data_IF_229089994262
#
_entry.id   IF_229089994262
#
_cell.length_a   1.000
_cell.length_b   1.000
_cell.length_c   1.000
_cell.angle_alpha   90.00
_cell.angle_beta   90.00
_cell.angle_gamma   90.00
#
_symmetry.space_group_name_H-M   'P 1'
#
loop_
_entity.id
_entity.type
_entity.pdbx_description
1 polymer ?
#
# COMPACT_ATOMS: atom_id res chain seq x y z
N UNK A 1 2.04 -6.65 23.27
CA UNK A 1 1.98 -5.53 21.72
C UNK A 1 1.53 -6.61 20.76
N UNK A 2 0.29 -7.01 20.13
CA UNK A 2 -0.63 -7.46 18.97
C UNK A 2 0.65 -7.15 17.27
N UNK A 3 1.15 -7.97 17.26
CA UNK A 3 2.35 -7.58 16.42
C UNK A 3 1.01 -7.70 14.92
N UNK A 4 0.76 -6.29 14.48
CA UNK A 4 -0.10 -5.97 13.25
C UNK A 4 0.08 -6.91 12.04
N UNK A 5 0.21 -8.19 11.91
CA UNK A 5 -0.07 -9.15 10.68
C UNK A 5 -0.33 -8.15 9.57
N UNK A 6 0.68 -8.05 8.66
CA UNK A 6 0.71 -6.60 7.02
C UNK A 6 1.23 -7.39 6.37
N UNK A 7 0.97 -6.96 5.23
CA UNK A 7 1.44 -7.34 4.15
C UNK A 7 2.41 -6.16 3.19
N UNK A 8 2.17 -5.31 4.19
CA UNK A 8 3.21 -3.84 3.71
C UNK A 8 5.17 -3.89 4.23
N UNK A 9 5.56 -3.63 3.41
CA UNK A 9 7.17 -3.59 3.72
C UNK A 9 7.27 -2.34 4.45
N UNK A 10 7.48 -2.60 5.90
CA UNK A 10 7.52 -1.15 6.86
C UNK A 10 8.88 -0.77 6.69
N UNK A 11 9.70 -1.48 6.38
CA UNK A 11 11.42 -1.01 5.74
C UNK A 11 10.69 0.48 4.69
N UNK A 12 10.70 -0.38 3.65
CA UNK A 12 10.63 0.92 2.38
C UNK A 12 10.03 2.17 2.94
N UNK A 13 7.95 1.72 3.78
CA UNK A 13 7.32 2.60 4.00
C UNK A 13 7.66 3.69 5.05
N UNK A 14 8.85 3.27 5.69
CA UNK A 14 9.05 4.48 7.10
C UNK A 14 9.87 5.43 6.34
N UNK A 15 10.72 4.24 4.99
CA UNK A 15 11.82 5.56 4.69
C UNK A 15 11.46 6.38 3.88
N UNK A 16 10.30 5.97 3.04
CA UNK A 16 9.33 6.91 2.13
C UNK A 16 8.77 8.21 3.07
N UNK A 17 8.27 7.33 4.01
CA UNK A 17 7.88 8.70 4.86
C UNK A 17 8.55 9.07 5.73
N UNK A 18 9.46 9.25 5.79
CA UNK A 18 10.72 10.20 6.41
C UNK A 18 10.84 11.16 5.04
N UNK A 19 11.57 10.37 4.50
CA UNK A 19 11.54 11.47 3.02
C UNK A 19 10.66 12.90 3.04
N UNK A 20 9.49 12.07 2.54
CA UNK A 20 8.53 12.56 2.54
C UNK A 20 7.56 14.12 3.94
N UNK A 21 7.99 13.27 5.18
CA UNK A 21 8.67 14.54 6.03
C UNK A 21 9.11 15.78 6.33
N UNK A 22 10.63 15.17 5.73
CA UNK A 22 11.04 15.81 5.37
C UNK A 22 11.32 17.22 4.08
N UNK A 23 10.56 16.57 3.21
CA UNK A 23 10.52 17.57 2.13
C UNK A 23 8.94 18.38 2.45
N UNK A 24 8.17 17.97 3.31
CA UNK A 24 7.30 18.63 3.66
C UNK A 24 7.52 19.95 4.52
N UNK A 25 8.45 19.79 5.85
CA UNK A 25 9.07 20.71 6.67
C UNK A 25 10.14 21.82 5.63
N UNK A 26 10.85 21.01 4.73
CA UNK A 26 11.47 21.69 3.73
C UNK A 26 10.49 22.92 2.89
N UNK A 27 9.46 22.41 2.23
CA UNK A 27 8.18 23.09 1.46
C UNK A 27 7.86 24.19 2.28
N UNK A 28 7.41 23.31 3.65
CA UNK A 28 6.44 24.44 4.14
C UNK A 28 7.70 25.76 4.71
N UNK A 29 8.43 25.37 5.12
CA UNK A 29 9.66 26.49 5.80
C UNK A 29 9.83 27.44 4.91
N UNK A 30 10.51 26.82 3.80
CA UNK A 30 10.92 27.64 2.23
C UNK A 30 9.12 28.81 2.18
N UNK A 31 8.07 27.83 1.96
CA UNK A 31 6.81 28.89 1.49
C UNK A 31 6.10 30.23 2.75
N UNK A 32 6.43 29.50 4.11
CA UNK A 32 6.26 31.05 4.99
C UNK A 32 7.45 32.06 4.72
N UNK A 33 8.67 31.32 4.65
CA UNK A 33 9.91 32.74 3.80
C UNK A 33 9.13 33.50 3.34
N UNK A 34 8.83 32.94 1.95
CA UNK A 34 8.86 33.52 0.97
C UNK A 34 7.38 34.29 0.95
N UNK A 35 6.67 33.73 1.79
CA UNK A 35 4.93 34.94 2.32
C UNK A 35 5.54 36.07 3.27
N UNK A 36 6.34 35.99 3.81
CA UNK A 36 6.53 37.22 4.46
C UNK A 36 7.63 38.20 3.56
N UNK A 37 7.92 37.57 2.44
CA UNK A 37 8.94 38.14 1.95
C UNK A 37 7.20 39.75 0.78
N UNK A 38 6.87 38.14 0.30
CA UNK A 38 5.22 38.95 -0.37
C UNK A 38 4.83 40.43 0.80
N UNK A 39 4.52 39.89 2.09
CA UNK A 39 3.93 41.25 2.70
C UNK A 39 5.16 42.58 2.79
N UNK A 40 6.12 41.86 2.19
CA UNK A 40 7.05 43.46 2.28
C UNK A 40 6.66 43.89 0.71
N UNK A 41 6.19 43.42 -0.11
CA UNK A 41 5.67 43.99 -1.30
C UNK A 41 4.79 44.93 -1.03
N UNK A 42 4.09 43.99 -0.39
CA UNK A 42 2.53 44.71 0.20
C UNK A 42 2.40 46.05 0.71
N UNK A 43 4.05 46.32 1.75
CA UNK A 43 4.27 47.55 2.46
C UNK A 43 5.05 48.18 1.26
N UNK A 44 5.11 47.95 -0.08
CA UNK A 44 5.77 49.28 -0.99
C UNK A 44 7.59 48.99 -0.47
N UNK A 45 7.76 48.16 0.41
CA UNK A 45 9.12 48.24 0.48
C UNK A 45 10.27 47.59 -0.45
N UNK A 46 9.53 46.84 -1.44
CA UNK A 46 10.44 45.86 -2.62
C UNK A 46 10.03 46.53 -3.46
N UNK A 47 10.76 46.27 -4.94
CA UNK A 47 10.72 47.14 -6.06
C UNK A 47 10.37 45.37 -6.80
N UNK A 48 9.91 46.01 -8.17
CA UNK A 48 8.77 44.66 -9.07
C UNK A 48 9.73 43.90 -9.34
N UNK A 49 10.76 43.83 -9.64
CA UNK A 49 12.14 42.75 -9.97
C UNK A 49 12.30 41.88 -8.61
N UNK A 50 12.64 42.25 -7.47
CA UNK A 50 12.27 41.32 -6.27
C UNK A 50 11.09 41.09 -6.58
N UNK A 51 9.54 41.39 -6.74
CA UNK A 51 8.21 40.48 -6.29
C UNK A 51 8.71 39.18 -7.58
N UNK A 52 9.17 39.39 -8.56
CA UNK A 52 9.36 38.28 -9.68
C UNK A 52 9.85 37.09 -9.28
N UNK A 53 11.32 37.99 -8.41
CA UNK A 53 11.91 36.23 -7.86
C UNK A 53 11.34 35.85 -6.78
N UNK A 54 11.15 36.84 -5.95
CA UNK A 54 9.93 35.67 -5.03
C UNK A 54 8.88 34.71 -5.32
N UNK A 55 8.33 35.33 -6.71
CA UNK A 55 7.34 34.11 -6.77
C UNK A 55 8.14 33.24 -7.93
N UNK A 56 9.03 33.54 -8.51
CA UNK A 56 9.70 32.22 -9.19
C UNK A 56 10.53 31.33 -8.06
N UNK A 57 10.97 31.71 -7.34
CA UNK A 57 11.63 31.01 -5.90
C UNK A 57 10.03 30.02 -5.03
N UNK A 58 8.84 30.95 -5.32
CA UNK A 58 7.54 29.57 -4.57
C UNK A 58 7.38 28.30 -5.14
N UNK A 59 7.94 28.65 -6.41
CA UNK A 59 7.61 27.47 -7.61
C UNK A 59 8.04 26.37 -6.98
N UNK A 60 9.34 26.08 -6.89
CA UNK A 60 10.10 25.02 -6.30
C UNK A 60 9.71 24.68 -4.97
N UNK A 61 8.90 25.17 -3.91
CA UNK A 61 8.45 24.93 -2.50
C UNK A 61 7.66 24.53 -2.70
N UNK A 62 6.78 24.96 -3.60
CA UNK A 62 5.24 24.21 -3.99
C UNK A 62 5.13 22.90 -4.57
N UNK A 63 6.10 22.83 -5.82
CA UNK A 63 6.71 21.32 -5.72
C UNK A 63 6.78 20.58 -4.97
N UNK A 64 8.09 20.94 -3.85
CA UNK A 64 8.19 19.77 -3.03
C UNK A 64 7.12 19.62 -1.34
N UNK A 65 6.04 20.41 -1.29
CA UNK A 65 5.35 20.10 -1.22
C UNK A 65 4.09 19.17 -1.66
N UNK A 66 4.06 19.48 -2.54
CA UNK A 66 2.83 18.66 -4.06
C UNK A 66 3.76 17.19 -3.75
N UNK A 67 4.70 17.01 -4.24
CA UNK A 67 5.58 15.59 -3.85
C UNK A 67 5.32 14.82 -2.37
N UNK A 68 5.71 15.26 -1.39
CA UNK A 68 5.65 15.12 -0.22
C UNK A 68 4.03 14.42 -0.16
N UNK A 69 3.00 15.66 -0.47
CA UNK A 69 0.89 15.11 -0.43
C UNK A 69 1.20 13.81 -1.08
N UNK A 70 1.79 13.86 -2.12
CA UNK A 70 1.86 12.68 -2.96
C UNK A 70 1.99 11.20 -2.61
N UNK A 71 3.58 11.27 -1.97
CA UNK A 71 4.23 10.12 -1.35
C UNK A 71 3.39 9.26 -0.28
N UNK A 72 2.53 10.82 0.59
CA UNK A 72 1.89 10.23 1.76
C UNK A 72 0.08 9.34 1.09
N UNK A 73 0.05 9.80 0.03
CA UNK A 73 -1.18 9.54 -0.55
C UNK A 73 -1.12 8.22 -1.25
N UNK A 74 0.48 7.84 -1.77
CA UNK A 74 0.39 6.51 -2.45
C UNK A 74 0.42 5.42 -0.64
N UNK A 75 1.00 5.97 0.40
CA UNK A 75 1.36 5.14 1.63
C UNK A 75 -0.01 4.68 2.09
N UNK A 76 -1.05 5.59 2.03
CA UNK A 76 -2.38 5.78 2.30
C UNK A 76 -3.15 4.96 1.64
N UNK A 77 -2.90 4.48 0.33
CA UNK A 77 -3.41 3.82 -0.63
C UNK A 77 -3.33 2.24 -0.33
N UNK A 78 -1.67 2.33 -0.19
CA UNK A 78 -1.45 1.31 0.22
C UNK A 78 -1.24 0.54 1.50
N UNK A 79 -2.25 0.76 2.31
CA UNK A 79 -2.45 0.85 3.83
C UNK A 79 -4.09 0.29 3.56
N UNK A 80 -4.92 1.30 2.82
CA UNK A 80 -5.94 0.59 2.16
C UNK A 80 -6.22 -0.81 1.84
N UNK A 81 -5.04 -1.12 0.81
CA UNK A 81 -5.52 -2.26 0.14
C UNK A 81 -4.38 -3.55 0.93
N UNK A 82 -3.59 -3.12 2.09
CA UNK A 82 -3.32 -4.45 2.66
C UNK A 82 -4.73 -4.47 3.90
N UNK A 83 -5.59 -3.69 3.85
CA UNK A 83 -6.95 -4.15 5.32
C UNK A 83 -7.63 -5.47 3.95
N UNK A 84 -7.68 -5.08 2.66
CA UNK A 84 -8.07 -6.07 2.15
C UNK A 84 -7.52 -7.19 1.78
N UNK A 85 -6.72 -7.10 1.70
CA UNK A 85 -5.01 -8.42 1.88
C UNK A 85 -5.41 -9.35 2.89
N UNK A 86 -5.67 -8.29 3.92
CA UNK A 86 -5.65 -9.00 5.39
C UNK A 86 -7.14 -9.58 5.83
N UNK A 87 -8.23 -9.25 5.13
CA UNK A 87 -9.75 -10.12 5.29
C UNK A 87 -9.39 -11.32 4.56
N UNK A 88 -8.94 -11.53 3.47
CA UNK A 88 -8.85 -12.69 2.54
C UNK A 88 -8.53 -13.85 3.25
N UNK A 89 -9.11 -14.76 3.06
CA UNK A 89 -9.22 -15.67 3.11
C UNK A 89 -8.53 -17.19 2.50
N UNK A 90 -8.18 -16.78 1.13
CA UNK A 90 -8.26 -17.78 -0.06
C UNK A 90 -6.57 -17.61 -0.53
N UNK A 91 -6.21 -16.15 -0.44
CA UNK A 91 -4.69 -16.14 -0.88
C UNK A 91 -4.72 -15.33 -1.85
N UNK A 92 -5.59 -15.30 -2.79
CA UNK A 92 -6.21 -14.85 -3.86
C UNK A 92 -7.46 -13.92 -4.19
N UNK A 93 -6.82 -13.08 -4.65
CA UNK A 93 -7.74 -12.01 -4.51
C UNK A 93 -7.85 -11.35 -6.04
N UNK A 94 -9.03 -11.61 -6.39
CA UNK A 94 -9.06 -10.88 -8.13
C UNK A 94 -9.30 -9.53 -7.78
N UNK A 95 -9.25 -9.30 -9.15
CA UNK A 95 -9.09 -7.45 -9.66
C UNK A 95 -10.53 -6.62 -9.49
N UNK A 96 -11.50 -8.02 -9.80
CA UNK A 96 -12.94 -7.85 -9.78
C UNK A 96 -13.10 -7.20 -8.05
N UNK A 97 -12.99 -8.35 -7.53
CA UNK A 97 -13.35 -8.13 -6.06
C UNK A 97 -12.92 -6.82 -5.11
N UNK A 98 -11.61 -6.65 -5.74
CA UNK A 98 -10.77 -5.11 -5.19
C UNK A 98 -11.43 -4.44 -5.79
N UNK A 99 -11.99 -4.08 -6.82
CA UNK A 99 -12.82 -2.98 -7.60
C UNK A 99 -13.65 -2.62 -6.87
N UNK A 100 -15.09 -3.77 -6.28
CA UNK A 100 -15.89 -3.81 -5.89
C UNK A 100 -15.96 -3.09 -4.44
N UNK A 101 -14.97 -3.86 -3.58
CA UNK A 101 -14.70 -3.29 -2.47
C UNK A 101 -14.24 -1.86 -2.07
N UNK A 102 -13.55 -1.84 -3.19
CA UNK A 102 -12.69 0.01 -3.13
C UNK A 102 -13.57 0.65 -3.59
N UNK A 103 -14.98 0.43 -4.68
CA UNK A 103 -15.80 1.30 -5.36
C UNK A 103 -14.87 2.39 -6.33
N UNK A 104 -14.02 1.67 -7.00
CA UNK A 104 -13.54 1.68 -7.75
C UNK A 104 -13.27 1.31 -9.62
N UNK A 105 -13.08 2.13 -11.00
CA UNK A 105 -13.49 1.26 -11.62
C UNK A 105 -12.10 0.46 -11.98
N UNK A 106 -12.31 -0.66 -12.30
CA UNK A 106 -11.35 -2.01 -12.76
C UNK A 106 -10.04 -1.31 -13.25
N UNK A 107 -10.30 -0.66 -14.01
CA UNK A 107 -8.71 -0.22 -14.97
C UNK A 107 -8.14 0.64 -14.09
N UNK A 108 -8.49 1.97 -13.33
CA UNK A 108 -8.20 2.92 -12.65
C UNK A 108 -7.43 1.62 -11.31
N UNK A 109 -7.92 1.40 -10.91
CA UNK A 109 -7.26 0.40 -9.80
C UNK A 109 -6.03 -0.06 -10.24
N UNK A 110 -6.22 -0.89 -11.70
CA UNK A 110 -5.10 -1.68 -10.86
C UNK A 110 -3.63 -0.95 -12.09
N UNK A 111 -4.23 -0.06 -12.58
CA UNK A 111 -3.13 1.07 -13.05
C UNK A 111 -2.25 1.55 -11.33
N UNK A 112 -3.58 2.13 -10.51
CA UNK A 112 -3.09 2.49 -9.26
C UNK A 112 -2.07 1.56 -8.44
N UNK A 113 -2.51 0.17 -8.53
CA UNK A 113 -1.85 -1.27 -7.52
C UNK A 113 -0.69 -1.69 -7.87
N UNK A 114 -0.62 -1.69 -9.57
CA UNK A 114 0.72 -1.61 -10.40
C UNK A 114 1.39 -0.47 -9.55
N UNK A 115 1.45 0.80 -9.94
CA UNK A 115 2.42 1.78 -9.27
C UNK A 115 2.55 1.49 -7.68
N UNK A 116 2.06 0.79 -7.02
CA UNK A 116 1.85 0.67 -5.60
C UNK A 116 2.99 -0.62 -6.08
N UNK A 117 3.03 -1.44 -6.50
CA UNK A 117 3.92 -3.17 -6.46
C UNK A 117 5.18 -2.32 -6.88
N UNK A 118 4.72 -1.85 -8.04
CA UNK A 118 6.21 -1.35 -8.04
C UNK A 118 7.53 -0.44 -7.68
N UNK A 119 6.24 0.22 -6.37
CA UNK A 119 7.67 0.77 -5.45
C UNK A 119 7.83 0.23 -4.32
N UNK A 120 7.50 -1.07 -4.10
CA UNK A 120 7.73 -2.19 -3.49
C UNK A 120 7.12 -1.97 -2.02
N UNK A 121 6.18 -1.63 -2.56
CA UNK A 121 5.37 -1.22 -0.74
C UNK A 121 4.64 -2.52 -0.65
N UNK A 122 4.54 -3.64 -1.14
CA UNK A 122 4.29 -4.93 -0.39
C UNK A 122 5.25 -5.70 -0.42
N UNK A 123 5.06 -6.73 0.18
CA UNK A 123 6.08 -7.68 0.71
C UNK A 123 4.94 -9.01 0.21
N UNK A 124 5.41 -10.63 0.08
CA UNK A 124 4.63 -11.85 0.58
C UNK A 124 3.59 -11.82 -0.63
N UNK A 125 3.41 -10.37 -1.45
CA UNK A 125 2.39 -10.87 -2.80
C UNK A 125 3.06 -10.36 -4.08
N UNK A 126 2.70 -11.11 -5.35
CA UNK A 126 2.32 -10.83 -6.38
C UNK A 126 1.40 -10.52 -7.17
N UNK A 127 1.38 -9.34 -7.92
CA UNK A 127 0.60 -9.02 -8.96
C UNK A 127 0.72 -9.96 -9.96
N UNK A 128 -0.35 -10.82 -11.15
CA UNK A 128 -0.36 -11.65 -11.87
C UNK A 128 -0.95 -10.65 -13.08
N UNK A 129 -0.49 -10.54 -13.89
CA UNK A 129 -1.64 -9.67 -15.03
C UNK A 129 -2.33 -10.27 -16.49
N UNK A 130 -1.85 -12.11 -16.23
CA UNK A 130 -2.30 -11.90 -17.02
C UNK A 130 -3.94 -12.44 -17.43
N UNK A 131 -4.90 -13.22 -18.04
CA UNK A 131 -6.23 -13.34 -18.63
C UNK A 131 -6.87 -12.75 -17.42
N UNK A 132 -7.14 -13.12 -15.82
CA UNK A 132 -7.87 -12.81 -14.68
C UNK A 132 -6.49 -12.32 -13.95
N UNK A 133 -6.19 -10.74 -13.89
CA UNK A 133 -5.42 -10.03 -12.99
C UNK A 133 -5.45 -10.35 -11.60
N UNK A 134 -4.92 -10.55 -10.80
CA UNK A 134 -5.26 -11.24 -9.42
C UNK A 134 -3.98 -10.48 -8.62
N UNK A 135 -4.42 -10.33 -7.34
CA UNK A 135 -2.98 -10.37 -6.25
C UNK A 135 -2.68 -11.96 -5.30
N UNK A 136 -1.54 -13.04 -5.95
CA UNK A 136 -1.24 -13.72 -5.04
C UNK A 136 -0.74 -13.44 -3.99
N UNK A 137 -1.16 -13.84 -2.87
CA UNK A 137 -0.29 -13.60 -1.57
C UNK A 137 0.52 -15.25 -1.48
N UNK A 138 1.66 -14.92 -1.33
CA UNK A 138 2.52 -16.08 -1.60
C UNK A 138 3.10 -16.47 0.05
N UNK A 139 3.10 -15.55 0.97
CA UNK A 139 3.35 -16.02 2.14
C UNK A 139 2.89 -15.57 3.29
N UNK A 140 3.34 -15.46 4.64
CA UNK A 140 2.24 -15.53 5.67
C UNK A 140 2.51 -13.65 6.06
N UNK A 141 2.15 -13.10 6.96
CA UNK A 141 1.96 -12.12 7.11
C UNK A 141 3.20 -11.37 7.81
N UNK A 142 4.10 -10.38 7.42
CA UNK A 142 5.18 -9.77 8.51
C UNK A 142 4.60 -10.16 10.22
N UNK A 143 5.47 -11.30 10.72
CA UNK A 143 5.38 -11.65 12.01
C UNK A 143 4.72 -12.69 12.49
N UNK A 144 4.12 -13.30 10.90
CA UNK A 144 3.76 -15.10 11.36
C UNK A 144 5.22 -15.83 11.69
N UNK A 145 5.09 -16.73 12.83
CA UNK A 145 6.20 -17.46 12.97
C UNK A 145 6.25 -18.64 11.76
N UNK A 146 7.35 -18.43 11.08
CA UNK A 146 7.70 -19.28 9.91
C UNK A 146 6.73 -20.06 8.97
N UNK A 147 6.49 -19.44 7.92
CA UNK A 147 7.01 -20.44 6.84
C UNK A 147 5.56 -21.37 6.08
N UNK A 148 4.48 -21.12 6.43
CA UNK A 148 3.13 -20.82 5.57
C UNK A 148 2.14 -19.95 5.75
N UNK A 149 1.78 -19.23 5.01
CA UNK A 149 1.03 -18.36 4.90
C UNK A 149 -0.29 -18.57 4.62
N UNK A 150 -0.18 -19.61 3.49
CA UNK A 150 -1.30 -20.09 2.71
C UNK A 150 -0.97 -21.62 2.65
N UNK A 151 -1.58 -22.93 2.77
CA UNK A 151 -1.70 -24.36 1.96
C UNK A 151 -2.32 -24.89 0.93
N UNK A 152 -1.83 -25.53 0.37
CA UNK A 152 -2.33 -25.85 -0.64
C UNK A 152 -3.37 -27.58 -0.12
N UNK A 153 -4.40 -27.62 -0.40
CA UNK A 153 -4.92 -28.94 0.17
C UNK A 153 -6.22 -29.43 -1.14
N UNK A 154 -6.26 -30.80 -0.86
CA UNK A 154 -7.25 -31.44 -1.95
C UNK A 154 -8.62 -31.46 -1.04
N UNK A 155 -9.73 -30.94 -1.07
CA UNK A 155 -10.52 -30.76 -0.58
C UNK A 155 -11.18 -32.39 -0.25
N UNK A 156 -11.66 -32.65 0.84
CA UNK A 156 -12.28 -34.31 1.06
C UNK A 156 -13.48 -34.10 0.39
N UNK A 157 -14.47 -33.94 -0.19
CA UNK A 157 -15.31 -33.69 -0.67
C UNK A 157 -15.83 -33.85 -1.83
N UNK A 158 -14.48 -32.77 -2.63
CA UNK A 158 -15.07 -33.29 -3.75
C UNK A 158 -13.65 -33.11 -4.61
N UNK A 159 -12.41 -33.68 -4.21
CA UNK A 159 -11.25 -33.77 -4.67
C UNK A 159 -10.45 -32.64 -5.23
N UNK A 160 -10.81 -31.25 -5.57
CA UNK A 160 -10.65 -30.33 -5.95
C UNK A 160 -9.38 -29.75 -5.37
N UNK A 161 -8.31 -29.49 -6.05
CA UNK A 161 -7.00 -28.66 -4.90
C UNK A 161 -7.41 -26.95 -4.36
N UNK A 162 -7.45 -26.75 -3.49
CA UNK A 162 -7.56 -25.55 -2.59
C UNK A 162 -6.62 -24.84 -2.16
N UNK A 163 -6.51 -23.57 -1.90
CA UNK A 163 -5.41 -23.12 -0.93
C UNK A 163 -6.35 -22.52 0.13
N UNK A 164 -6.51 -22.32 1.31
CA UNK A 164 -6.61 -21.88 2.29
C UNK A 164 -5.15 -21.37 3.18
N UNK A 165 -5.73 -20.37 3.80
CA UNK A 165 -4.70 -19.94 4.85
C UNK A 165 -4.31 -21.04 5.84
N UNK A 166 -3.19 -20.69 6.22
CA UNK A 166 -2.72 -21.79 7.37
C UNK A 166 -2.88 -21.66 9.10
N UNK A 167 -3.61 -22.73 9.45
CA UNK A 167 -4.41 -22.46 10.67
C UNK A 167 -5.53 -21.91 10.75
N UNK A 168 -6.14 -22.01 9.64
CA UNK A 168 -7.79 -21.39 9.34
C UNK A 168 -8.67 -22.31 9.11
N UNK A 169 -9.73 -21.87 9.17
CA UNK A 169 -11.26 -22.22 8.06
C UNK A 169 -11.60 -21.59 6.60
N UNK A 170 -11.46 -22.60 5.93
CA UNK A 170 -11.95 -21.74 4.51
C UNK A 170 -12.78 -22.50 3.96
N UNK A 171 -13.50 -22.01 2.79
CA UNK A 171 -14.77 -22.56 2.15
C UNK A 171 -13.62 -23.33 0.45
N UNK A 172 -13.99 -24.34 0.28
CA UNK A 172 -13.42 -24.70 -1.17
C UNK A 172 -14.19 -24.18 -2.19
N UNK A 173 -13.20 -23.66 -3.09
CA UNK A 173 -13.64 -22.92 -4.45
C UNK A 173 -14.77 -23.28 -5.10
N UNK A 174 -14.81 -24.98 -5.12
CA UNK A 174 -15.53 -25.79 -6.05
C UNK A 174 -17.01 -25.98 -6.13
N UNK A 175 -16.58 -26.46 -4.12
CA UNK A 175 -18.18 -27.00 -3.61
C UNK A 175 -18.31 -26.54 -2.40
N UNK A 176 -17.94 -25.00 -2.10
CA UNK A 176 -18.21 -24.28 -0.88
C UNK A 176 -18.08 -25.01 0.31
N UNK A 177 -17.94 -26.12 0.56
CA UNK A 177 -17.47 -27.13 1.79
C UNK A 177 -16.57 -26.24 2.48
N UNK A 178 -16.76 -26.60 3.94
CA UNK A 178 -15.88 -25.97 4.75
C UNK A 178 -14.56 -27.17 4.81
N UNK A 179 -12.95 -26.37 4.44
CA UNK A 179 -12.11 -27.09 4.58
C UNK A 179 -11.20 -26.55 6.30
N UNK A 180 -10.81 -26.96 7.10
CA UNK A 180 -9.71 -26.54 7.95
C UNK A 180 -8.30 -27.22 7.81
N UNK A 181 -7.52 -26.28 7.71
CA UNK A 181 -6.16 -26.15 7.29
C UNK A 181 -5.63 -27.15 8.65
N UNK A 182 -5.22 -28.13 8.85
CA UNK A 182 -4.39 -29.22 9.26
C UNK A 182 -3.30 -28.25 10.34
N UNK A 183 -3.22 -28.63 11.43
CA UNK A 183 -2.57 -27.20 12.64
C UNK A 183 -1.38 -27.75 11.93
N UNK A 184 -0.04 -26.73 11.66
CA UNK A 184 1.17 -26.99 11.79
C UNK A 184 1.57 -26.67 13.36
N UNK A 185 2.07 -28.20 13.68
CA UNK A 185 2.67 -28.14 14.87
C UNK A 185 3.98 -27.90 15.07
N UNK A 186 4.17 -26.61 15.85
CA UNK A 186 5.17 -25.81 15.94
C UNK A 186 6.88 -26.72 15.96
N UNK A 187 7.64 -27.07 15.33
CA UNK A 187 8.92 -27.61 15.53
C UNK A 187 9.47 -26.56 16.10
N UNK A 188 9.64 -26.94 17.67
CA UNK A 188 10.49 -26.08 18.66
C UNK A 188 11.84 -26.93 18.11
N UNK A 189 13.14 -25.78 17.76
CA UNK A 189 14.32 -25.98 17.43
C UNK A 189 15.04 -24.64 17.68
#
# INVERSE_FOLDING_TARGET
MSEKKSYLNYVIIRKTRAKAKVQMIVGVSMLAFYAVGLLGVIQGQIERYQTALIIALMVPAFYLVWCACNHYGFIAKAERYDKIFCKDKNGIITAHEMAEEMNMKYFDMFVELEKIFRRGYFVNCTLQQGRNPSVIINNAQVGDAKGVGFMQMVCPKCGASTRIRANSRGNCEYCGSIIQAPRTQKKDK
#
